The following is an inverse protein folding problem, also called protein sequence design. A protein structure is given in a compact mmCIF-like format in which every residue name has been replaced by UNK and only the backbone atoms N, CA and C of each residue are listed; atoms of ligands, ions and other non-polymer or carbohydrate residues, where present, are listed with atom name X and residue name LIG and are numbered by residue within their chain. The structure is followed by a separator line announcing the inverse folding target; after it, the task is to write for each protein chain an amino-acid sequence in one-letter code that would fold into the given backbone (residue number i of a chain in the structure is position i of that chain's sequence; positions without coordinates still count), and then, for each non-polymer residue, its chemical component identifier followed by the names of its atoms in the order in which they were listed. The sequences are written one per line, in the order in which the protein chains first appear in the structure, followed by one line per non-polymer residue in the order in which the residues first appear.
data_IF_745762307858
#
_entry.id   IF_745762307858
#
_cell.length_a   1.000
_cell.length_b   1.000
_cell.length_c   1.000
_cell.angle_alpha   90.00
_cell.angle_beta   90.00
_cell.angle_gamma   90.00
#
_symmetry.space_group_name_H-M   'P 1'
#
loop_
_entity.id
_entity.type
_entity.pdbx_description
1 polymer ?
#
# COMPACT_ATOMS: atom_id res chain seq x y z
N UNK A 1 15.00 -27.52 8.20
CA UNK A 1 14.39 -26.68 8.61
C UNK A 1 12.95 -26.07 8.34
N UNK A 2 12.45 -25.69 9.67
CA UNK A 2 10.96 -25.08 9.08
C UNK A 2 10.53 -23.80 8.40
N UNK A 3 10.38 -24.00 7.02
CA UNK A 3 9.77 -22.90 6.49
C UNK A 3 8.91 -22.37 6.79
N UNK A 4 8.77 -21.89 7.60
CA UNK A 4 7.66 -20.96 8.53
C UNK A 4 7.50 -19.66 8.03
N UNK A 5 6.31 -19.31 8.04
CA UNK A 5 5.74 -17.40 7.10
C UNK A 5 4.02 -18.05 8.01
N UNK A 6 3.69 -16.39 8.70
CA UNK A 6 2.74 -16.31 9.51
C UNK A 6 2.29 -14.95 8.32
N UNK A 7 0.80 -15.23 7.79
CA UNK A 7 0.07 -14.72 7.09
C UNK A 7 0.88 -14.20 5.28
N UNK A 8 2.12 -15.34 4.89
CA UNK A 8 2.33 -15.59 3.98
C UNK A 8 2.65 -16.63 2.96
N UNK A 9 3.42 -16.73 1.91
CA UNK A 9 3.54 -17.98 1.47
C UNK A 9 4.79 -18.16 2.08
N UNK A 10 5.13 -19.35 2.14
CA UNK A 10 6.82 -19.65 2.35
C UNK A 10 6.92 -19.98 0.95
N UNK A 11 8.34 -20.09 0.59
CA UNK A 11 8.84 -20.79 -0.33
C UNK A 11 10.56 -21.23 -0.17
N UNK A 12 10.71 -21.86 -0.55
CA UNK A 12 12.54 -22.17 -0.31
C UNK A 12 13.60 -21.56 -1.32
N UNK A 13 14.48 -20.91 -1.20
CA UNK A 13 15.16 -20.40 -2.91
C UNK A 13 16.25 -21.91 -2.98
N UNK A 14 16.58 -21.70 -4.50
CA UNK A 14 17.50 -22.41 -4.98
C UNK A 14 19.13 -23.18 -4.22
N UNK A 15 19.11 -21.80 -3.26
CA UNK A 15 20.52 -22.09 -1.76
C UNK A 15 19.52 -22.76 -0.29
N UNK A 16 18.57 -23.35 -0.74
CA UNK A 16 17.72 -24.07 0.24
C UNK A 16 17.24 -22.69 1.70
N UNK A 17 17.39 -21.44 1.31
CA UNK A 17 17.24 -20.44 2.12
C UNK A 17 15.01 -20.34 1.90
N UNK A 18 15.01 -20.23 3.30
CA UNK A 18 12.89 -20.12 3.64
C UNK A 18 13.14 -18.22 3.55
N UNK A 19 12.01 -17.53 2.14
CA UNK A 19 11.57 -16.67 1.74
C UNK A 19 10.08 -16.73 2.10
N UNK A 20 9.61 -15.68 2.94
CA UNK A 20 8.39 -15.10 3.10
C UNK A 20 8.05 -14.42 1.80
N UNK A 21 6.92 -14.84 1.04
CA UNK A 21 6.05 -14.06 0.01
C UNK A 21 4.52 -13.37 0.80
N UNK A 22 4.25 -12.61 0.68
CA UNK A 22 3.49 -11.76 1.11
C UNK A 22 2.50 -11.19 0.72
N UNK A 23 1.19 -11.63 0.18
CA UNK A 23 0.20 -11.53 -0.40
C UNK A 23 -0.34 -10.19 -0.57
N UNK A 24 -0.92 -9.38 -1.63
CA UNK A 24 -1.31 -7.66 -1.69
C UNK A 24 -1.85 -7.56 -0.27
N UNK A 25 -1.84 -6.23 -0.06
CA UNK A 25 -1.96 -5.63 1.25
C UNK A 25 -1.49 -5.92 2.62
N UNK A 26 -0.53 -6.94 2.47
CA UNK A 26 0.45 -7.56 3.45
C UNK A 26 1.93 -7.20 3.24
N UNK A 27 2.70 -6.70 4.08
CA UNK A 27 4.47 -6.37 4.26
C UNK A 27 5.44 -7.33 5.29
N UNK A 28 6.26 -7.47 4.41
CA UNK A 28 7.35 -8.32 5.40
C UNK A 28 7.94 -7.42 6.44
N UNK A 29 7.13 -7.78 7.55
CA UNK A 29 7.59 -7.59 8.75
C UNK A 29 9.05 -7.98 9.50
N UNK A 30 8.89 -9.29 9.24
CA UNK A 30 10.53 -9.94 10.05
C UNK A 30 10.45 -11.03 8.50
N UNK A 31 11.49 -11.90 8.57
CA UNK A 31 11.99 -12.83 8.10
C UNK A 31 10.66 -13.65 8.45
N UNK A 32 9.96 -14.17 8.67
CA UNK A 32 8.59 -15.12 8.63
C UNK A 32 7.23 -14.53 9.32
N UNK A 33 6.92 -13.28 9.15
CA UNK A 33 6.37 -12.63 9.92
C UNK A 33 5.60 -11.86 8.27
N UNK A 34 4.49 -11.87 7.87
CA UNK A 34 3.55 -10.63 6.69
C UNK A 34 3.19 -10.24 7.93
N UNK A 35 3.13 -9.24 7.97
CA UNK A 35 2.50 -8.00 8.39
C UNK A 35 1.14 -7.23 7.76
N UNK A 36 -0.34 -7.24 8.12
CA UNK A 36 -1.11 -6.02 7.12
C UNK A 36 -0.95 -4.61 7.30
N UNK A 37 -0.37 -3.92 5.97
CA UNK A 37 -0.16 -3.05 5.72
C UNK A 37 -1.40 -1.88 6.52
N UNK A 38 -2.35 -2.04 6.45
CA UNK A 38 -3.65 -1.10 6.69
C UNK A 38 -3.23 0.30 5.86
N UNK A 39 -3.06 0.05 4.38
CA UNK A 39 -2.65 1.07 3.69
C UNK A 39 -3.74 1.88 2.83
N UNK A 40 -5.05 0.68 2.58
CA UNK A 40 -6.20 0.34 1.83
C UNK A 40 -5.73 -0.24 0.78
N UNK A 41 -6.48 -0.24 -0.11
CA UNK A 41 -7.14 -1.12 -1.25
C UNK A 41 -5.81 -1.79 -2.30
N UNK A 42 -5.38 -2.76 -2.40
CA UNK A 42 -4.19 -2.77 -3.17
C UNK A 42 -2.85 -1.98 -3.19
N UNK A 43 -2.76 -1.44 -2.08
CA UNK A 43 -1.60 -1.56 -1.57
C UNK A 43 -0.86 -2.25 -0.97
N UNK A 44 0.88 -1.76 -1.12
CA UNK A 44 1.82 -2.95 -0.08
C UNK A 44 2.52 -2.00 0.46
N UNK A 45 3.69 -2.75 1.68
CA UNK A 45 4.17 -1.26 2.48
C UNK A 45 5.51 -2.51 2.59
N UNK A 46 6.17 -1.14 3.36
CA UNK A 46 7.47 -1.91 3.92
C UNK A 46 7.75 -1.44 5.35
N UNK A 47 8.66 -2.12 5.71
CA UNK A 47 8.20 -2.03 7.65
C UNK A 47 9.89 -1.72 7.26
N UNK A 48 10.40 -0.83 7.90
CA UNK A 48 11.74 -0.48 8.00
C UNK A 48 11.88 -0.58 9.82
N UNK A 49 12.15 -1.06 10.33
CA UNK A 49 12.61 -0.99 11.74
C UNK A 49 13.81 -0.08 11.95
N UNK A 50 13.55 1.19 11.50
CA UNK A 50 14.51 2.40 11.74
C UNK A 50 14.58 2.50 13.47
N UNK A 51 16.07 2.81 13.62
CA UNK A 51 16.48 2.67 15.16
C UNK A 51 16.19 3.73 15.69
N UNK A 52 15.43 4.75 15.59
CA UNK A 52 14.93 5.97 16.11
C UNK A 52 13.93 6.94 15.96
N UNK A 53 12.58 6.22 14.73
CA UNK A 53 11.19 6.74 14.57
C UNK A 53 10.38 5.76 14.99
N UNK A 54 9.27 5.63 15.20
CA UNK A 54 8.06 4.31 15.75
C UNK A 54 7.54 3.93 14.37
N UNK A 55 8.07 2.60 14.88
CA UNK A 55 7.31 1.59 13.65
C UNK A 55 7.29 2.22 12.39
N UNK A 56 8.51 2.24 11.41
CA UNK A 56 8.46 2.82 10.33
C UNK A 56 7.81 1.77 8.70
N UNK A 57 6.70 1.87 9.00
CA UNK A 57 5.90 1.39 7.59
C UNK A 57 5.64 2.47 7.24
N UNK A 58 6.53 1.95 5.76
CA UNK A 58 6.02 3.15 4.46
C UNK A 58 4.58 2.29 3.60
N UNK A 59 4.00 3.23 3.31
CA UNK A 59 3.18 2.47 2.26
C UNK A 59 3.69 2.83 1.39
N UNK A 60 3.46 1.61 0.45
CA UNK A 60 3.39 1.40 -1.40
C UNK A 60 2.53 1.40 -1.93
N UNK A 61 1.84 2.81 -2.17
CA UNK A 61 0.39 3.27 -3.24
C UNK A 61 0.96 2.70 -4.52
N UNK A 62 -0.41 2.40 -4.56
CA UNK A 62 -0.71 2.26 -6.64
C UNK A 62 -0.78 3.36 -7.24
N UNK A 63 -0.32 3.29 -9.00
CA UNK A 63 -0.07 4.83 -9.09
C UNK A 63 -1.12 5.94 -9.52
N UNK A 64 -2.76 5.67 -9.04
CA UNK A 64 -3.10 6.09 -8.73
C UNK A 64 -3.90 6.65 -7.36
N UNK A 65 -2.76 6.16 -6.37
CA UNK A 65 -3.10 6.99 -4.94
C UNK A 65 -1.81 7.16 -4.38
N UNK A 66 -1.91 8.47 -3.20
CA UNK A 66 -0.79 8.83 -2.86
C UNK A 66 -1.09 8.57 -1.54
N UNK A 67 0.41 8.64 -0.50
CA UNK A 67 0.84 8.59 0.55
C UNK A 67 0.39 9.55 1.42
N UNK A 68 -1.21 9.31 2.23
CA UNK A 68 -0.95 10.18 3.32
C UNK A 68 -1.40 9.98 4.89
N UNK A 69 -0.95 10.49 5.75
CA UNK A 69 -0.72 9.87 6.92
C UNK A 69 -0.68 8.87 7.18
N UNK A 70 0.02 7.43 6.59
CA UNK A 70 -0.28 6.31 6.60
C UNK A 70 -0.72 5.14 5.88
N UNK A 71 -1.84 5.67 5.12
CA UNK A 71 -2.60 5.71 4.23
C UNK A 71 -2.69 5.45 2.55
N UNK A 72 -2.75 4.91 1.79
CA UNK A 72 -3.08 5.20 0.46
C UNK A 72 -4.56 5.87 0.26
N UNK A 73 -4.67 7.33 0.37
CA UNK A 73 -5.73 7.97 -0.66
C UNK A 73 -5.77 8.23 -1.87
N UNK A 74 -7.00 8.03 -2.27
CA UNK A 74 -7.28 8.35 -3.84
C UNK A 74 -6.81 9.66 -3.88
N UNK A 75 -6.64 9.86 -5.28
CA UNK A 75 -6.77 11.36 -5.06
C UNK A 75 -7.96 12.92 -5.19
N UNK A 76 -8.78 12.28 -5.76
CA UNK A 76 -10.43 12.36 -5.25
C UNK A 76 -10.86 12.29 -3.94
N UNK A 77 -10.67 11.80 -2.68
CA UNK A 77 -10.99 11.55 -1.05
C UNK A 77 -10.62 13.00 -1.23
N UNK A 78 -9.63 13.75 -0.69
CA UNK A 78 -9.30 14.95 -0.20
C UNK A 78 -9.27 16.28 -1.25
N UNK A 79 -10.33 16.08 -2.64
CA UNK A 79 -10.56 17.10 -3.82
C UNK A 79 -12.15 17.04 -3.99
N UNK A 80 -12.70 16.85 -2.96
CA UNK A 80 -14.51 16.43 -3.37
C UNK A 80 -14.78 17.79 -4.52
N UNK A 81 -14.96 17.62 -5.85
CA UNK A 81 -15.74 18.70 -6.92
C UNK A 81 -16.87 19.40 -6.10
N UNK A 82 -16.74 20.95 -6.24
CA UNK A 82 -17.58 21.83 -5.71
C UNK A 82 -18.49 21.98 -7.28
N UNK A 83 -20.22 21.03 -6.79
CA UNK A 83 -21.05 21.51 -7.49
C UNK A 83 -20.83 20.46 -8.64
N UNK A 84 -21.21 19.17 -8.01
CA UNK A 84 -21.13 17.66 -8.88
C UNK A 84 -20.36 17.47 -9.69
N UNK A 85 -19.32 18.00 -9.74
CA UNK A 85 -17.82 17.61 -10.81
C UNK A 85 -17.79 16.09 -10.63
N UNK A 86 -17.24 15.06 -11.89
CA UNK A 86 -16.97 14.13 -11.17
C UNK A 86 -15.42 14.27 -11.56
N UNK A 87 -14.70 13.90 -10.25
CA UNK A 87 -13.15 13.67 -10.42
C UNK A 87 -12.77 12.50 -11.20
N UNK A 88 -11.88 12.39 -11.68
CA UNK A 88 -11.25 11.33 -12.36
C UNK A 88 -10.13 10.73 -11.92
N UNK A 89 -9.32 9.93 -11.30
CA UNK A 89 -7.79 9.77 -11.12
C UNK A 89 -7.46 9.94 -12.43
N UNK A 90 -5.88 10.34 -12.78
CA UNK A 90 -5.86 10.00 -13.58
C UNK A 90 -3.84 10.23 -13.26
N UNK A 91 -3.47 8.79 -12.24
CA UNK A 91 -2.42 8.80 -11.82
C UNK A 91 -1.62 9.55 -10.42
N UNK A 92 -0.85 10.35 -10.30
CA UNK A 92 -0.38 11.10 -9.05
C UNK A 92 -1.37 12.30 -9.39
N UNK A 93 -1.71 12.76 -10.32
CA UNK A 93 -2.55 14.07 -10.35
C UNK A 93 -4.41 13.63 -10.93
N UNK A 94 -5.08 14.32 -10.37
CA UNK A 94 -6.49 14.13 -10.15
C UNK A 94 -7.43 15.47 -11.76
N UNK A 95 -7.78 14.56 -12.65
CA UNK A 95 -8.70 15.58 -13.85
C UNK A 95 -9.89 16.06 -13.14
N UNK A 96 -10.79 17.07 -12.86
CA UNK A 96 -11.97 17.55 -12.53
C UNK A 96 -12.75 17.78 -14.18
N UNK A 97 -13.68 16.59 -14.23
CA UNK A 97 -14.60 17.20 -15.26
C UNK A 97 -15.91 17.62 -14.46
N UNK A 98 -15.97 18.93 -14.36
CA UNK A 98 -17.38 19.67 -14.04
C UNK A 98 -18.10 19.45 -15.34
N UNK A 99 -19.28 18.80 -14.40
CA UNK A 99 -20.45 19.05 -15.52
C UNK A 99 -20.77 20.19 -16.05
N UNK A 100 -20.86 20.88 -17.07
CA UNK A 100 -21.36 22.36 -17.65
C UNK A 100 -22.82 22.12 -17.20
N UNK A 101 -23.51 22.81 -16.77
CA UNK A 101 -24.52 22.51 -16.23
C UNK A 101 -25.15 23.76 -17.68
N UNK A 102 -26.03 22.90 -18.32
CA UNK A 102 -26.56 24.11 -19.74
C UNK A 102 -27.62 24.82 -18.73
#
# INVERSE_FOLDING_TARGET
MECTCENGHCITDSEGIAQCTCPPEFGKYTITLCAACKCGKGANCTFDPGFFTGDGKKCVCPFDFKESDGICEDACTNAPCKNGGICQPMGKTFNFTCKKSY
#
